data_IF_803251368985
#
_entry.id   IF_803251368985
#
_cell.length_a   1.000
_cell.length_b   1.000
_cell.length_c   1.000
_cell.angle_alpha   90.00
_cell.angle_beta   90.00
_cell.angle_gamma   90.00
#
_symmetry.space_group_name_H-M   'P 1'
#
loop_
_entity.id
_entity.type
_entity.pdbx_description
1 polymer ?
#
# COMPACT_ATOMS: atom_id res chain seq x y z
N UNK A 1 33.59 -18.67 -4.67
CA UNK A 1 31.51 -18.87 -4.32
C UNK A 1 30.89 -17.91 -3.54
N UNK A 2 31.05 -17.45 -2.30
CA UNK A 2 31.06 -16.65 -1.59
C UNK A 2 30.65 -14.99 -2.16
N UNK A 3 31.06 -14.66 -2.88
CA UNK A 3 30.45 -13.46 -3.31
C UNK A 3 29.30 -13.54 -4.68
N UNK A 4 29.21 -15.00 -5.32
CA UNK A 4 27.90 -15.10 -5.90
C UNK A 4 27.30 -15.26 -4.84
N UNK A 5 26.93 -16.17 -3.78
CA UNK A 5 25.89 -16.62 -3.10
C UNK A 5 25.11 -15.01 -2.15
N UNK A 6 26.49 -14.34 -1.63
CA UNK A 6 26.04 -12.62 -1.65
C UNK A 6 24.77 -12.17 -2.69
N UNK A 7 25.33 -11.99 -3.60
CA UNK A 7 24.23 -11.34 -4.76
C UNK A 7 22.71 -11.74 -4.83
N UNK A 8 23.04 -13.40 -4.60
CA UNK A 8 21.78 -14.25 -4.88
C UNK A 8 20.77 -13.92 -3.87
N UNK A 9 21.87 -14.17 -2.68
CA UNK A 9 20.60 -13.58 -1.20
C UNK A 9 20.07 -12.61 -1.73
N UNK A 10 20.60 -11.28 -2.01
CA UNK A 10 20.52 -10.14 -1.67
C UNK A 10 19.12 -10.16 -3.14
N UNK A 11 19.42 -10.67 -4.01
CA UNK A 11 18.45 -10.33 -5.20
C UNK A 11 17.02 -11.14 -4.43
N UNK A 12 17.50 -12.59 -3.98
CA UNK A 12 16.60 -13.31 -3.80
C UNK A 12 15.62 -12.42 -2.50
N UNK A 13 16.46 -11.89 -1.24
CA UNK A 13 15.19 -11.23 -0.11
C UNK A 13 14.39 -10.09 -0.84
N UNK A 14 15.23 -9.07 -1.73
CA UNK A 14 14.39 -8.20 -2.48
C UNK A 14 12.93 -8.87 -3.42
N UNK A 15 13.62 -9.85 -4.24
CA UNK A 15 12.62 -10.47 -5.38
C UNK A 15 11.38 -11.18 -4.29
N UNK A 16 11.16 -11.66 -3.03
CA UNK A 16 10.72 -12.65 -1.94
C UNK A 16 9.70 -11.56 -1.56
N UNK A 17 10.61 -10.79 -0.67
CA UNK A 17 9.59 -9.39 -0.15
C UNK A 17 8.72 -8.44 -0.93
N UNK A 18 8.95 -8.41 -2.28
CA UNK A 18 8.04 -7.44 -3.47
C UNK A 18 7.31 -8.12 -4.14
N UNK A 19 7.55 -9.45 -4.48
CA UNK A 19 6.80 -10.50 -4.83
C UNK A 19 5.77 -11.02 -3.81
N UNK A 20 6.21 -11.60 -2.70
CA UNK A 20 5.04 -11.91 -1.29
C UNK A 20 4.13 -10.90 -1.00
N UNK A 21 4.47 -9.35 -1.05
CA UNK A 21 3.76 -8.26 -0.75
C UNK A 21 2.42 -8.23 -1.71
N UNK A 22 3.14 -8.17 -3.08
CA UNK A 22 2.25 -8.06 -4.07
C UNK A 22 1.30 -9.50 -3.87
N UNK A 23 1.73 -10.72 -3.82
CA UNK A 23 0.89 -11.84 -3.99
C UNK A 23 0.06 -11.70 -2.71
N UNK A 24 0.28 -11.31 -1.87
CA UNK A 24 -0.67 -10.97 -0.60
C UNK A 24 -2.13 -10.16 -0.81
N UNK A 25 -1.66 -9.35 -1.95
CA UNK A 25 -2.65 -8.53 -3.03
C UNK A 25 -3.95 -8.91 -3.44
N UNK A 26 -2.88 -10.20 -4.51
CA UNK A 26 -3.50 -10.89 -5.61
C UNK A 26 -4.74 -11.39 -4.93
N UNK A 27 -3.90 -11.92 -3.67
CA UNK A 27 -4.95 -13.09 -3.68
C UNK A 27 -6.28 -12.34 -2.23
N UNK A 28 -5.97 -11.30 -1.75
CA UNK A 28 -7.25 -10.43 -1.05
C UNK A 28 -7.80 -9.61 -2.05
N UNK A 29 -8.08 -9.55 -3.35
CA UNK A 29 -8.53 -8.91 -4.53
C UNK A 29 -8.70 -9.30 -5.85
N UNK A 30 -9.14 -8.52 -7.07
CA UNK A 30 -9.27 -9.27 -8.20
C UNK A 30 -8.85 -7.65 -9.01
N UNK A 31 -8.37 -8.15 -10.10
CA UNK A 31 -8.17 -7.18 -10.96
C UNK A 31 -9.05 -6.45 -11.47
N UNK A 32 -10.15 -6.68 -11.44
CA UNK A 32 -11.24 -5.85 -11.94
C UNK A 32 -11.83 -4.87 -10.56
N UNK A 33 -11.79 -3.74 -10.42
CA UNK A 33 -12.19 -2.66 -8.64
C UNK A 33 -13.43 -3.08 -9.08
N UNK A 34 -13.85 -3.83 -7.56
CA UNK A 34 -15.06 -3.29 -7.22
C UNK A 34 -15.59 -2.40 -6.69
N UNK A 35 -17.11 -1.87 -7.03
CA UNK A 35 -17.54 -0.45 -6.64
C UNK A 35 -18.25 -0.47 -5.16
N UNK A 36 -17.90 0.36 -4.93
CA UNK A 36 -18.10 0.45 -3.07
C UNK A 36 -18.49 2.21 -2.60
N UNK A 37 -19.54 2.71 -1.65
CA UNK A 37 -19.83 3.38 -1.34
C UNK A 37 -18.62 3.57 0.11
N UNK A 38 -18.45 4.67 0.37
CA UNK A 38 -17.26 5.59 1.47
C UNK A 38 -18.13 4.61 2.62
N UNK A 39 -19.29 4.97 2.99
CA UNK A 39 -19.66 4.04 4.53
C UNK A 39 -19.66 2.45 3.82
N UNK A 40 -19.93 2.03 3.03
CA UNK A 40 -19.88 0.29 3.22
C UNK A 40 -18.57 -0.17 3.55
N UNK A 41 -17.18 0.96 2.58
CA UNK A 41 -16.12 0.01 3.13
C UNK A 41 -15.75 0.43 4.40
N UNK A 42 -16.33 1.82 5.26
CA UNK A 42 -16.07 1.78 6.80
C UNK A 42 -16.41 0.72 7.38
N UNK A 43 -17.63 -0.07 6.75
CA UNK A 43 -18.06 -1.10 7.57
C UNK A 43 -16.63 -2.19 7.85
N UNK A 44 -17.59 -2.90 9.42
CA UNK A 44 -16.58 -4.42 9.52
C UNK A 44 -15.82 -5.06 8.44
N UNK A 45 -16.55 -5.40 7.55
CA UNK A 45 -16.72 -6.35 6.41
C UNK A 45 -16.36 -5.56 5.42
N UNK A 46 -16.12 -4.10 4.88
CA UNK A 46 -16.24 -3.24 4.22
C UNK A 46 -14.58 -3.88 2.83
N UNK A 47 -13.79 -4.87 3.45
CA UNK A 47 -12.40 -4.70 2.95
C UNK A 47 -12.82 -6.28 2.34
N UNK A 48 -13.80 -6.88 1.86
CA UNK A 48 -13.05 -8.24 1.34
C UNK A 48 -12.95 -8.20 0.00
N UNK A 49 -12.26 -7.19 -0.71
CA UNK A 49 -12.24 -6.91 -1.60
C UNK A 49 -11.25 -5.66 -1.44
N UNK A 50 -9.70 -5.83 -1.69
CA UNK A 50 -8.96 -4.75 -1.49
C UNK A 50 -8.64 -3.53 -2.91
N UNK A 51 -9.17 -4.06 -3.81
CA UNK A 51 -9.15 -3.12 -5.15
C UNK A 51 -10.86 -3.00 -5.39
N UNK A 52 -10.68 -1.77 -5.00
CA UNK A 52 -12.42 -0.77 -4.67
C UNK A 52 -12.18 0.59 -6.04
N UNK A 53 -13.29 0.67 -6.14
CA UNK A 53 -13.71 2.44 -6.74
C UNK A 53 -14.84 2.76 -5.56
N UNK A 54 -14.65 3.68 -4.90
CA UNK A 54 -14.91 4.46 -3.97
C UNK A 54 -15.95 5.28 -4.04
N UNK A 55 -17.20 5.68 -4.10
CA UNK A 55 -18.54 6.55 -4.87
C UNK A 55 -18.98 6.95 -3.03
N UNK A 56 -19.58 8.34 -3.81
CA UNK A 56 -20.59 8.48 -2.19
C UNK A 56 -19.46 9.15 -1.21
N UNK A 57 -18.91 10.17 -1.59
CA UNK A 57 -17.16 10.82 -0.22
C UNK A 57 -17.55 12.66 -0.75
N UNK A 58 -17.21 13.00 0.29
CA UNK A 58 -17.18 14.10 0.03
C UNK A 58 -15.24 13.98 0.78
N UNK A 59 -14.68 14.93 0.43
CA UNK A 59 -13.24 15.51 0.58
C UNK A 59 -12.84 16.22 1.82
N UNK A 60 -12.34 15.83 2.75
CA UNK A 60 -12.29 16.62 4.02
C UNK A 60 -11.45 17.82 4.00
N UNK A 61 -11.53 19.18 5.28
CA UNK A 61 -11.00 20.36 4.48
C UNK A 61 -9.74 20.59 4.70
N UNK A 62 -8.98 20.01 5.44
CA UNK A 62 -7.82 20.03 5.57
C UNK A 62 -7.10 18.35 4.97
N UNK A 63 -5.96 18.28 4.18
CA UNK A 63 -4.85 17.59 3.80
C UNK A 63 -3.53 17.34 4.49
N UNK A 64 -2.83 16.38 4.55
CA UNK A 64 -1.75 16.49 4.86
C UNK A 64 -0.70 15.85 3.61
N UNK A 65 0.16 16.71 3.43
CA UNK A 65 0.94 16.41 2.25
C UNK A 65 2.64 16.52 3.15
N UNK A 66 3.15 14.93 2.80
CA UNK A 66 4.55 14.64 2.61
C UNK A 66 5.14 15.07 1.69
N UNK A 67 6.15 16.14 1.78
CA UNK A 67 7.05 16.49 0.67
C UNK A 67 8.32 16.03 1.27
N UNK A 68 9.14 16.08 0.26
CA UNK A 68 10.84 15.71 0.24
C UNK A 68 11.44 16.92 0.74
N UNK A 69 12.76 16.65 1.17
CA UNK A 69 13.59 17.60 1.43
C UNK A 69 13.85 19.01 0.46
N UNK A 70 13.59 19.28 -0.42
CA UNK A 70 13.51 19.63 -2.03
C UNK A 70 12.31 20.47 -1.71
N UNK A 71 11.28 20.21 -0.80
CA UNK A 71 9.91 20.68 -1.07
C UNK A 71 8.78 19.97 -2.48
N UNK A 72 9.17 18.99 -3.32
CA UNK A 72 8.86 18.30 -4.05
C UNK A 72 7.52 17.27 -3.12
N UNK A 73 6.10 17.24 -3.55
CA UNK A 73 5.44 16.60 -2.75
C UNK A 73 5.86 14.99 -3.24
N UNK A 74 5.68 14.08 -2.18
CA UNK A 74 5.60 12.72 -2.25
C UNK A 74 4.16 12.26 -2.11
N UNK A 75 3.94 12.28 -1.01
CA UNK A 75 2.47 12.08 -1.04
C UNK A 75 1.12 12.76 -0.82
N UNK A 76 0.41 12.60 -0.76
CA UNK A 76 -0.97 13.45 -0.25
C UNK A 76 -2.14 12.53 0.37
N UNK A 77 -2.37 12.93 2.04
CA UNK A 77 -3.36 11.84 2.13
C UNK A 77 -4.70 13.01 2.73
N UNK A 78 -5.24 12.17 2.66
CA UNK A 78 -6.49 13.13 1.87
C UNK A 78 -7.57 12.07 3.07
N UNK A 79 -8.78 12.47 4.08
CA UNK A 79 -9.84 12.23 4.72
C UNK A 79 -10.90 12.30 4.00
N UNK A 80 -11.12 11.16 3.63
CA UNK A 80 -12.86 10.74 2.67
C UNK A 80 -14.05 10.89 3.75
N UNK A 81 -15.04 11.90 3.69
CA UNK A 81 -16.12 11.42 4.49
C UNK A 81 -17.62 11.35 4.00
N UNK A 82 -18.56 11.10 4.42
CA UNK A 82 -19.95 11.05 4.01
C UNK A 82 -20.41 11.82 3.53
N UNK A 83 -21.49 12.05 2.53
CA UNK A 83 -22.12 13.16 1.67
C UNK A 83 -22.88 14.01 2.79
N UNK A 84 -22.62 13.66 4.21
CA UNK A 84 -23.18 14.60 5.63
C UNK A 84 -22.32 15.33 6.02
N UNK A 85 -20.83 14.66 5.39
CA UNK A 85 -20.02 15.46 6.29
C UNK A 85 -19.40 14.79 7.91
N UNK A 86 -19.10 13.65 7.54
CA UNK A 86 -18.99 12.67 8.72
C UNK A 86 -18.34 11.46 8.63
N UNK A 87 -17.66 11.42 9.32
CA UNK A 87 -16.32 9.83 9.47
C UNK A 87 -17.79 8.49 9.12
N UNK A 88 -16.84 7.72 8.15
CA UNK A 88 -17.34 6.42 8.27
C UNK A 88 -17.48 5.81 9.64
N UNK A 89 -17.73 4.52 9.96
CA UNK A 89 -18.04 3.91 11.41
C UNK A 89 -16.36 3.33 11.87
N UNK A 90 -15.49 2.94 10.32
CA UNK A 90 -13.57 3.09 10.12
C UNK A 90 -13.49 4.39 9.80
N UNK A 91 -12.95 5.24 10.07
CA UNK A 91 -12.48 6.32 9.29
C UNK A 91 -11.58 5.91 7.75
N UNK A 92 -11.65 6.65 7.14
CA UNK A 92 -10.52 6.11 5.43
C UNK A 92 -10.02 7.00 5.05
N UNK A 93 -9.03 6.77 5.23
CA UNK A 93 -7.96 8.35 4.59
C UNK A 93 -7.24 7.56 3.22
N UNK A 94 -7.68 8.50 2.28
CA UNK A 94 -7.16 8.08 0.91
C UNK A 94 -5.95 8.67 0.55
N UNK A 95 -4.71 8.38 0.09
CA UNK A 95 -3.50 9.07 -0.71
C UNK A 95 -3.31 8.91 -1.76
N UNK A 96 -2.38 9.62 -2.54
CA UNK A 96 -1.95 9.58 -4.06
C UNK A 96 -0.74 10.34 -3.89
N UNK A 97 0.84 9.55 -4.62
CA UNK A 97 1.73 10.07 -4.99
C UNK A 97 1.58 10.69 -6.53
N UNK A 98 0.79 10.64 -6.92
CA UNK A 98 0.88 10.92 -8.49
C UNK A 98 0.70 12.64 -8.47
N UNK A 99 -0.33 13.25 -7.44
CA UNK A 99 0.10 15.01 -7.45
C UNK A 99 1.30 15.69 -6.94
N UNK A 100 1.73 16.28 -8.22
CA UNK A 100 2.73 17.10 -7.59
C UNK A 100 2.39 18.24 -7.31
N UNK A 101 1.38 19.22 -7.18
CA UNK A 101 0.93 20.36 -7.22
C UNK A 101 -0.32 20.15 -6.68
N UNK A 102 -0.69 21.45 -6.24
CA UNK A 102 -2.33 21.71 -6.21
C UNK A 102 -3.27 21.47 -6.78
N UNK A 103 -3.12 22.36 -8.67
CA UNK A 103 -3.85 21.92 -9.22
C UNK A 103 -4.38 20.25 -9.38
N UNK A 104 -2.86 19.67 -9.78
CA UNK A 104 -2.91 18.13 -10.08
C UNK A 104 -3.90 17.54 -8.89
N UNK A 105 -3.70 17.62 -7.56
CA UNK A 105 -4.44 17.36 -7.01
C UNK A 105 -5.90 17.80 -6.79
N UNK A 106 -6.24 18.90 -7.30
CA UNK A 106 -7.72 19.31 -7.53
C UNK A 106 -8.31 18.61 -8.47
N UNK A 107 -7.23 18.46 -9.81
CA UNK A 107 -8.13 17.09 -11.22
C UNK A 107 -8.39 15.87 -10.11
N UNK A 108 -7.50 15.04 -9.43
CA UNK A 108 -8.28 13.77 -8.57
C UNK A 108 -9.56 14.26 -7.79
N UNK A 109 -9.39 15.15 -6.84
CA UNK A 109 -10.96 15.66 -6.45
C UNK A 109 -11.75 15.66 -6.61
N UNK A 110 -12.18 16.15 -7.94
CA UNK A 110 -12.77 16.54 -8.79
C UNK A 110 -13.62 14.82 -8.97
N UNK A 111 -12.97 13.45 -8.96
CA UNK A 111 -13.25 12.59 -9.64
C UNK A 111 -14.89 12.29 -8.57
N UNK A 112 -16.02 11.82 -9.08
CA UNK A 112 -16.93 11.45 -8.66
C UNK A 112 -16.72 10.04 -8.02
N UNK A 113 -15.48 9.60 -7.99
CA UNK A 113 -15.46 8.36 -7.75
C UNK A 113 -13.91 8.11 -7.67
N UNK A 114 -12.97 7.27 -6.70
CA UNK A 114 -11.65 6.89 -6.02
C UNK A 114 -11.11 5.51 -6.44
N UNK A 115 -10.82 4.98 -7.63
CA UNK A 115 -10.43 3.38 -7.87
C UNK A 115 -8.73 3.37 -7.20
N UNK A 116 -8.68 2.66 -6.57
CA UNK A 116 -7.28 2.46 -5.92
C UNK A 116 -7.45 0.88 -4.97
N UNK A 117 -6.71 0.91 -3.67
CA UNK A 117 -6.55 -0.51 -3.24
C UNK A 117 -6.40 -0.02 -1.80
N UNK A 118 -6.91 -0.77 -0.99
CA UNK A 118 -6.45 -0.67 0.60
C UNK A 118 -5.37 -1.54 0.85
N UNK A 119 -4.76 -0.40 1.86
CA UNK A 119 -3.44 -0.89 2.18
C UNK A 119 -3.19 -1.30 3.19
N UNK A 120 -4.02 -1.21 4.40
CA UNK A 120 -4.09 -1.73 5.51
C UNK A 120 -3.36 -2.85 6.24
N UNK A 121 -3.29 -4.02 5.27
CA UNK A 121 -2.27 -5.32 5.65
C UNK A 121 -1.16 -4.78 5.68
N UNK A 122 -1.03 -3.69 4.93
CA UNK A 122 1.18 -3.63 4.63
C UNK A 122 0.89 -1.90 5.37
N UNK A 123 0.35 -1.18 5.42
CA UNK A 123 0.88 0.04 5.39
C UNK A 123 -0.63 1.18 6.02
N UNK A 124 -0.91 0.85 6.97
CA UNK A 124 -1.85 1.84 8.10
C UNK A 124 -1.36 3.29 8.29
N UNK A 125 -2.08 4.12 8.65
CA UNK A 125 -1.65 5.37 8.65
C UNK A 125 -0.68 5.27 10.14
N UNK A 126 0.44 5.84 9.89
CA UNK A 126 1.34 6.22 10.65
C UNK A 126 1.51 6.66 11.88
N UNK A 127 2.33 7.03 13.40
CA UNK A 127 2.12 7.87 14.10
C UNK A 127 1.74 9.46 13.49
N UNK A 128 3.03 9.91 12.85
CA UNK A 128 2.80 11.00 12.05
C UNK A 128 2.03 11.49 11.90
N UNK A 129 1.21 10.84 10.98
CA UNK A 129 0.39 11.39 9.83
C UNK A 129 -0.94 11.14 11.05
N UNK A 130 -0.90 10.71 11.68
CA UNK A 130 -1.91 10.24 13.29
C UNK A 130 -2.38 11.91 13.68
N UNK A 131 -0.82 12.14 13.98
CA UNK A 131 -0.20 13.23 15.10
C UNK A 131 -0.88 14.82 14.05
N UNK A 132 -0.47 14.83 12.84
CA UNK A 132 -0.99 15.73 12.00
C UNK A 132 -2.34 15.41 11.70
N UNK A 133 -2.53 14.76 11.55
CA UNK A 133 -4.66 15.11 11.33
C UNK A 133 -4.83 15.17 12.53
N UNK A 134 -4.64 15.02 14.43
CA UNK A 134 -5.00 14.93 15.41
C UNK A 134 -5.23 16.76 15.58
N UNK A 135 -4.68 17.34 14.75
CA UNK A 135 -4.73 18.90 14.39
C UNK A 135 -6.55 19.18 14.11
N UNK A 136 -6.60 19.07 12.77
CA UNK A 136 -7.85 19.25 11.97
C UNK A 136 -9.02 18.88 12.29
N UNK A 137 -8.73 17.46 13.08
CA UNK A 137 -9.64 16.49 13.30
C UNK A 137 -9.62 16.20 14.75
N UNK A 138 -9.93 17.05 15.91
CA UNK A 138 -9.63 16.43 17.20
C UNK A 138 -11.05 15.69 17.77
N UNK A 139 -10.17 14.31 18.50
CA UNK A 139 -11.37 13.76 18.90
C UNK A 139 -11.73 12.24 17.68
N UNK A 140 -10.94 12.20 16.59
CA UNK A 140 -11.33 11.38 15.79
C UNK A 140 -10.43 10.11 15.75
N UNK A 141 -10.65 8.35 16.10
CA UNK A 141 -9.57 7.94 16.39
C UNK A 141 -9.24 7.23 15.50
N UNK A 142 -8.09 7.13 14.69
CA UNK A 142 -7.76 7.06 13.92
C UNK A 142 -6.91 5.45 13.54
N UNK A 143 -6.84 5.24 14.85
CA UNK A 143 -5.49 3.98 15.25
C UNK A 143 -6.15 2.45 14.34
N UNK A 144 -7.17 2.33 13.67
CA UNK A 144 -8.05 1.62 12.89
C UNK A 144 -8.54 2.31 11.26
N UNK A 145 -7.74 3.56 10.98
CA UNK A 145 -8.26 3.88 9.79
C UNK A 145 -7.96 3.03 8.65
N UNK A 146 -8.38 2.87 7.89
CA UNK A 146 -7.95 2.61 6.20
C UNK A 146 -7.35 3.51 5.45
N UNK A 147 -6.02 3.00 4.78
CA UNK A 147 -5.24 3.89 4.41
C UNK A 147 -5.81 3.15 2.96
N UNK A 148 -6.13 3.92 1.99
CA UNK A 148 -6.90 3.58 0.68
C UNK A 148 -5.82 4.66 -0.73
N UNK A 149 -5.27 3.72 -1.65
CA UNK A 149 -3.95 3.95 -1.82
C UNK A 149 -4.39 4.51 -3.32
N UNK A 150 -4.79 5.76 -3.94
CA UNK A 150 -5.63 5.99 -5.39
C UNK A 150 -4.55 5.64 -6.40
N UNK A 151 -4.98 4.97 -7.45
CA UNK A 151 -4.87 5.22 -8.43
C UNK A 151 -3.42 4.30 -8.43
N UNK A 152 -3.71 3.21 -7.30
CA UNK A 152 -2.60 1.95 -7.52
C UNK A 152 -2.89 0.97 -8.12
N UNK A 153 -2.26 0.61 -8.89
CA UNK A 153 -2.50 -0.75 -9.84
C UNK A 153 -2.14 -1.78 -9.52
N UNK A 154 -3.34 -2.69 -9.18
CA UNK A 154 -3.75 -4.08 -8.96
C UNK A 154 -2.10 -4.75 -9.25
N UNK A 155 -1.76 -5.89 -8.49
CA UNK A 155 -0.48 -6.39 -9.05
C UNK A 155 -1.35 -7.61 -9.89
N UNK A 156 -0.71 -8.38 -10.79
CA UNK A 156 -0.85 -9.31 -11.76
C UNK A 156 -0.58 -10.76 -11.16
N UNK A 157 -1.44 -11.40 -10.12
CA UNK A 157 -0.98 -12.25 -9.78
C UNK A 157 0.10 -13.54 -10.71
N UNK A 158 -0.76 -13.73 -11.62
CA UNK A 158 0.22 -14.52 -12.92
C UNK A 158 1.58 -14.01 -12.89
N UNK A 159 2.23 -12.78 -12.51
CA UNK A 159 3.66 -12.17 -12.58
C UNK A 159 4.11 -12.02 -11.14
N UNK A 160 3.03 -12.24 -10.14
CA UNK A 160 3.81 -12.23 -8.74
C UNK A 160 3.89 -13.36 -8.33
N UNK A 161 3.54 -14.00 -8.27
CA UNK A 161 3.78 -15.76 -7.91
C UNK A 161 5.01 -16.45 -8.33
N UNK A 162 5.18 -16.26 -9.65
CA UNK A 162 6.86 -16.99 -10.22
C UNK A 162 7.35 -15.97 -9.40
N UNK A 163 7.55 -14.80 -9.55
CA UNK A 163 8.40 -13.69 -9.03
C UNK A 163 8.84 -14.26 -7.56
N UNK A 164 7.78 -14.28 -6.69
CA UNK A 164 8.30 -15.02 -5.17
C UNK A 164 8.38 -15.85 -5.30
N UNK A 165 8.17 -16.82 -6.26
CA UNK A 165 8.82 -18.50 -5.59
C UNK A 165 10.23 -18.44 -6.48
N UNK A 166 10.67 -17.42 -7.74
CA UNK A 166 11.86 -17.55 -7.82
C UNK A 166 13.28 -16.80 -6.71
N UNK A 167 12.86 -15.25 -6.13
CA UNK A 167 12.85 -15.00 -5.31
C UNK A 167 13.30 -15.97 -3.51
N UNK A 168 11.96 -17.10 -3.44
CA UNK A 168 12.30 -18.15 -2.24
C UNK A 168 14.09 -18.53 -2.65
N UNK A 169 14.03 -19.35 -4.01
CA UNK A 169 15.11 -20.03 -4.67
C UNK A 169 16.07 -19.71 -4.53
N UNK A 170 16.40 -18.33 -4.81
CA UNK A 170 17.18 -17.39 -4.13
C UNK A 170 17.83 -17.11 -3.57
N UNK A 171 16.65 -17.24 -2.80
CA UNK A 171 17.07 -16.75 -1.26
C UNK A 171 18.02 -18.26 -0.15
N UNK A 172 17.16 -19.23 -0.54
CA UNK A 172 17.76 -20.32 -0.13
C UNK A 172 19.31 -20.77 -0.73
N UNK A 173 19.25 -20.59 -2.14
CA UNK A 173 20.53 -21.04 -2.88
C UNK A 173 21.49 -20.21 -2.56
N UNK A 174 21.50 -18.84 -2.29
CA UNK A 174 22.26 -17.91 -2.12
C UNK A 174 22.77 -18.18 -0.70
N UNK A 175 21.69 -18.70 0.10
CA UNK A 175 22.44 -18.50 1.65
C UNK A 175 22.86 -19.76 2.03
N UNK A 176 22.51 -20.28 1.54
CA UNK A 176 23.66 -21.78 1.43
C UNK A 176 24.75 -21.61 0.35
N UNK A 177 25.14 -21.49 0.08
CA UNK A 177 26.49 -20.58 -0.84
C UNK A 177 26.83 -19.80 0.11
N UNK A 178 26.40 -18.92 0.51
CA UNK A 178 27.31 -17.87 1.54
C UNK A 178 27.85 -18.44 2.91
N UNK A 179 26.66 -19.11 3.68
CA UNK A 179 27.16 -20.03 4.72
C UNK A 179 28.15 -21.37 4.65
N UNK A 180 28.12 -21.99 3.25
CA UNK A 180 28.72 -22.75 3.02
C UNK A 180 28.50 -24.61 3.27
N UNK A 181 27.40 -24.24 3.15
CA UNK A 181 26.43 -25.60 3.13
C UNK A 181 26.22 -26.34 1.45
N UNK A 182 27.01 -25.43 0.68
CA UNK A 182 27.16 -26.21 -0.55
C UNK A 182 28.68 -26.36 -0.77
N UNK A 183 29.77 -26.18 0.18
CA UNK A 183 31.04 -26.63 0.14
C UNK A 183 31.18 -27.56 0.16
N UNK A 184 30.89 -28.71 -0.41
CA UNK A 184 31.56 -30.16 -0.43
C UNK A 184 33.10 -30.32 0.33
N UNK A 185 33.29 -30.76 1.43
CA UNK A 185 34.40 -31.21 2.02
C UNK A 185 35.21 -31.72 0.85
N UNK A 186 35.95 -31.42 0.53
CA UNK A 186 37.11 -31.77 -0.54
C UNK A 186 37.91 -31.44 0.16
N UNK A 187 38.42 -32.22 1.87
CA UNK A 187 40.14 -32.11 2.14
C UNK A 187 39.93 -34.02 2.09
N UNK A 188 40.16 -34.90 0.91
CA UNK A 188 41.12 -35.97 0.73
C UNK A 188 42.47 -35.65 0.09
#
# INVERSE_FOLDING_TARGET
>A
MRFVGRILLLIGLGATIFGGFNSYLSLRGTSEPEPVTLSALGAADGTNNTHLSISEFTVGEQFVIEASENGKWRRVWIPLMTPENAWPARPVIAYTDAAANEMELATILQRQALTGVVTNGMQGLGKNQREQFAIPYPGVNLDGALAFSVDHSFPSAVLMIPLTLIGLVFLVAGGGMYFGFFGGGGDE
#
